data_IF_997844969795
#
_entry.id   IF_997844969795
#
_cell.length_a   1.000
_cell.length_b   1.000
_cell.length_c   1.000
_cell.angle_alpha   90.00
_cell.angle_beta   90.00
_cell.angle_gamma   90.00
#
_symmetry.space_group_name_H-M   'P 1'
#
loop_
_entity.id
_entity.type
_entity.pdbx_description
1 polymer ?
#
# COMPACT_ATOMS: atom_id res chain seq x y z
N UNK A 1 25.07 -43.17 35.85
CA UNK A 1 24.72 -42.03 36.45
C UNK A 1 25.49 -40.92 35.32
N UNK A 2 26.82 -40.56 35.26
CA UNK A 2 27.55 -39.23 34.02
C UNK A 2 26.46 -39.55 32.74
N UNK A 3 26.75 -40.64 31.80
CA UNK A 3 26.05 -40.23 30.64
C UNK A 3 24.47 -40.53 30.17
N UNK A 4 23.76 -40.52 31.63
CA UNK A 4 22.36 -39.99 31.67
C UNK A 4 22.22 -38.49 31.57
N UNK A 5 22.88 -37.58 32.17
CA UNK A 5 23.39 -36.48 32.04
C UNK A 5 23.67 -35.85 31.24
N UNK A 6 24.89 -36.11 30.40
CA UNK A 6 25.21 -35.77 29.02
C UNK A 6 24.18 -35.38 27.93
N UNK A 7 22.94 -36.69 28.13
CA UNK A 7 22.30 -36.93 27.55
C UNK A 7 20.87 -35.73 27.49
N UNK A 8 21.12 -35.37 28.40
CA UNK A 8 19.79 -34.31 28.42
C UNK A 8 19.99 -32.94 28.50
N UNK A 9 21.49 -32.72 28.36
CA UNK A 9 21.82 -31.28 28.02
C UNK A 9 22.06 -31.51 26.66
N UNK A 10 22.55 -32.51 26.02
CA UNK A 10 22.52 -32.50 24.24
C UNK A 10 21.29 -32.17 23.60
N UNK A 11 19.58 -32.60 24.80
CA UNK A 11 18.51 -32.40 24.12
C UNK A 11 18.18 -30.78 24.17
N UNK A 12 18.54 -30.04 24.93
CA UNK A 12 17.92 -29.14 25.40
C UNK A 12 18.83 -27.82 24.53
N UNK A 13 19.37 -28.48 23.56
CA UNK A 13 20.10 -27.27 23.09
C UNK A 13 19.40 -27.58 21.50
N UNK A 14 18.31 -27.67 20.75
CA UNK A 14 17.48 -28.04 19.63
C UNK A 14 16.63 -27.11 19.71
N UNK A 15 16.24 -26.15 20.68
CA UNK A 15 14.89 -25.42 20.80
C UNK A 15 15.38 -23.87 20.73
N UNK A 16 16.11 -23.63 19.20
CA UNK A 16 16.34 -22.01 19.14
C UNK A 16 15.12 -21.87 18.44
N UNK A 17 14.07 -20.67 18.67
CA UNK A 17 13.10 -20.06 18.47
C UNK A 17 14.00 -19.64 16.71
N UNK A 18 12.91 -20.09 15.96
CA UNK A 18 13.69 -19.58 14.45
C UNK A 18 13.32 -18.29 14.86
N UNK A 19 13.85 -17.17 14.53
CA UNK A 19 13.80 -15.67 14.54
C UNK A 19 12.90 -15.61 13.08
N UNK A 20 11.81 -15.51 13.09
CA UNK A 20 11.20 -14.78 11.76
C UNK A 20 11.46 -14.17 11.61
N UNK A 21 12.43 -14.05 10.30
CA UNK A 21 12.90 -12.66 9.76
C UNK A 21 11.66 -12.01 9.33
N UNK A 22 11.66 -11.02 9.56
CA UNK A 22 10.49 -9.84 9.16
C UNK A 22 11.16 -9.34 7.83
N UNK A 23 10.96 -8.77 6.86
CA UNK A 23 11.47 -8.98 5.57
C UNK A 23 11.67 -6.86 5.82
N UNK A 24 12.90 -6.13 5.68
CA UNK A 24 13.07 -4.83 5.64
C UNK A 24 12.24 -4.31 5.29
N UNK A 25 11.40 -2.78 5.79
CA UNK A 25 10.74 -2.23 4.80
C UNK A 25 11.89 -1.13 3.40
N UNK A 26 11.79 -1.17 2.60
CA UNK A 26 12.65 -0.30 1.39
C UNK A 26 12.37 1.12 1.44
N UNK A 27 13.20 1.90 1.53
CA UNK A 27 13.48 3.30 1.54
C UNK A 27 12.52 3.65 0.42
N UNK A 28 11.82 4.53 1.33
CA UNK A 28 11.12 5.67 0.13
C UNK A 28 11.91 6.73 -0.34
N UNK A 29 12.55 6.59 -1.69
CA UNK A 29 13.29 7.54 -2.44
C UNK A 29 12.09 8.34 -3.70
N UNK A 30 11.22 7.84 -4.03
CA UNK A 30 10.14 8.40 -5.21
C UNK A 30 9.07 7.46 -4.69
N UNK A 31 7.97 8.60 -5.34
CA UNK A 31 6.48 7.95 -4.43
C UNK A 31 6.21 6.54 -6.00
N UNK A 32 6.77 6.12 -6.48
CA UNK A 32 6.42 4.42 -7.42
C UNK A 32 8.24 4.00 -6.74
N UNK A 33 8.16 2.97 -5.66
CA UNK A 33 9.15 2.16 -5.41
C UNK A 33 8.91 0.90 -6.15
N UNK A 34 9.86 0.33 -6.92
CA UNK A 34 9.90 -0.85 -7.56
C UNK A 34 10.87 -1.90 -7.34
N UNK A 35 11.31 -2.66 -6.41
CA UNK A 35 12.54 -3.58 -6.30
C UNK A 35 12.33 -4.44 -6.67
N UNK A 36 11.55 -4.71 -8.02
CA UNK A 36 10.93 -6.41 -8.17
C UNK A 36 12.38 -6.14 -10.06
N UNK A 37 11.79 -4.44 -10.50
CA UNK A 37 12.36 -4.16 -11.50
C UNK A 37 11.03 -4.42 -12.73
N UNK A 38 9.80 -5.24 -11.98
CA UNK A 38 8.93 -5.69 -13.31
C UNK A 38 8.20 -3.89 -14.15
N UNK A 39 8.39 -3.08 -13.44
CA UNK A 39 8.04 -1.77 -14.03
C UNK A 39 9.08 -1.14 -14.88
N UNK A 40 9.30 -0.71 -16.24
CA UNK A 40 10.02 0.19 -16.69
C UNK A 40 10.46 1.39 -16.37
N UNK A 41 11.39 1.84 -16.81
CA UNK A 41 11.42 3.23 -16.56
C UNK A 41 10.47 4.39 -16.66
N UNK A 42 9.70 3.98 -18.03
CA UNK A 42 8.73 5.22 -18.80
C UNK A 42 7.21 5.06 -17.64
N UNK A 43 7.53 3.57 -17.36
CA UNK A 43 5.89 3.11 -16.55
C UNK A 43 6.01 3.90 -15.11
N UNK A 44 7.21 3.72 -14.31
CA UNK A 44 7.72 4.69 -13.15
C UNK A 44 7.41 5.77 -13.45
N UNK A 45 7.46 6.57 -14.09
CA UNK A 45 8.18 7.81 -14.63
C UNK A 45 6.43 8.28 -14.91
N UNK A 46 5.35 7.65 -15.27
CA UNK A 46 3.93 8.17 -16.05
C UNK A 46 3.07 7.56 -14.21
N UNK A 47 3.43 7.04 -13.71
CA UNK A 47 2.78 6.24 -12.56
C UNK A 47 3.02 7.89 -11.59
N UNK A 48 4.26 7.86 -11.60
CA UNK A 48 5.18 9.09 -10.15
C UNK A 48 4.00 10.61 -10.94
N UNK A 49 4.15 10.69 -11.92
CA UNK A 49 3.14 11.96 -12.96
C UNK A 49 1.98 11.83 -12.37
N UNK A 50 1.18 10.74 -12.38
CA UNK A 50 0.35 10.75 -12.03
C UNK A 50 -0.35 10.68 -10.29
N UNK A 51 0.61 10.56 -9.62
CA UNK A 51 0.85 9.98 -7.90
C UNK A 51 0.96 12.35 -8.00
N UNK A 52 1.64 12.14 -8.38
CA UNK A 52 1.81 14.03 -8.40
C UNK A 52 0.79 15.24 -8.36
N UNK A 53 -0.13 14.34 -9.51
CA UNK A 53 -1.28 15.34 -9.98
C UNK A 53 -2.18 15.46 -8.72
N UNK A 54 -2.29 14.07 -7.92
CA UNK A 54 -3.40 13.89 -6.96
C UNK A 54 -3.00 14.71 -5.80
N UNK A 55 -1.52 14.54 -5.66
CA UNK A 55 -1.03 15.03 -4.75
C UNK A 55 -1.47 16.96 -5.00
N UNK A 56 -1.12 17.41 -6.31
CA UNK A 56 -1.71 18.79 -5.96
C UNK A 56 -2.95 19.34 -6.20
N UNK A 57 -3.80 18.22 -6.86
CA UNK A 57 -5.49 18.92 -6.54
C UNK A 57 -6.13 18.32 -5.16
N UNK A 58 -5.46 17.25 -4.52
CA UNK A 58 -6.69 17.30 -3.24
C UNK A 58 -5.49 17.17 -1.90
N UNK A 59 -4.45 17.41 -1.99
CA UNK A 59 -2.60 17.35 -1.34
C UNK A 59 -2.87 15.86 -0.68
N UNK A 60 -3.47 15.03 -0.60
CA UNK A 60 -3.46 13.71 -0.59
C UNK A 60 -1.79 13.08 -1.19
N UNK A 61 -1.12 12.46 -0.45
CA UNK A 61 0.11 11.74 -0.08
C UNK A 61 -0.11 10.37 -0.85
N UNK A 62 -0.18 10.08 -2.18
CA UNK A 62 0.20 8.35 -2.46
C UNK A 62 1.25 8.07 -2.85
N UNK A 63 1.47 6.65 -2.47
CA UNK A 63 2.92 6.20 -2.69
C UNK A 63 2.87 4.73 -3.19
N UNK A 64 3.67 3.95 -4.11
CA UNK A 64 3.64 2.52 -4.82
C UNK A 64 4.21 1.94 -4.34
N UNK A 65 4.23 0.79 -3.89
CA UNK A 65 5.40 -0.32 -3.41
C UNK A 65 5.15 -1.57 -4.30
N UNK A 66 6.55 -1.96 -5.13
CA UNK A 66 6.29 -3.17 -5.59
C UNK A 66 7.31 -4.24 -5.21
N UNK A 67 7.04 -5.10 -4.11
CA UNK A 67 7.98 -6.23 -3.96
C UNK A 67 8.32 -7.52 -4.41
N UNK A 68 9.28 -8.26 -4.66
CA UNK A 68 8.95 -9.35 -4.61
C UNK A 68 8.41 -10.54 -4.05
N UNK A 69 8.27 -10.30 -2.46
CA UNK A 69 7.62 -11.08 -1.72
C UNK A 69 7.72 -10.32 0.13
N UNK A 70 6.88 -10.75 0.67
CA UNK A 70 6.97 -10.43 2.01
C UNK A 70 7.05 -11.02 2.90
N UNK A 71 8.01 -12.04 2.40
CA UNK A 71 7.64 -13.56 3.24
C UNK A 71 6.78 -14.18 4.19
N UNK A 72 6.83 -14.54 5.27
CA UNK A 72 6.10 -15.47 6.40
C UNK A 72 5.30 -13.50 6.70
N UNK A 73 5.13 -12.37 6.67
CA UNK A 73 4.42 -11.69 6.87
C UNK A 73 2.65 -11.25 5.93
N UNK A 74 1.59 -11.03 6.85
CA UNK A 74 0.54 -11.03 6.29
C UNK A 74 0.69 -9.23 5.52
N UNK A 75 0.12 -9.09 4.44
CA UNK A 75 0.37 -8.18 3.50
C UNK A 75 -0.52 -6.86 4.49
N UNK A 76 -1.40 -6.98 5.23
CA UNK A 76 -1.30 -6.01 6.04
C UNK A 76 -1.07 -5.46 6.55
N UNK A 77 -0.26 -6.54 8.29
CA UNK A 77 1.13 -5.82 8.95
C UNK A 77 2.29 -5.22 7.61
N UNK A 78 2.65 -5.95 6.89
CA UNK A 78 3.80 -4.91 6.43
C UNK A 78 3.38 -4.16 5.57
N UNK A 79 2.07 -3.74 4.73
CA UNK A 79 1.66 -2.59 4.43
C UNK A 79 1.59 -1.78 5.88
N UNK A 80 1.09 -2.60 7.14
CA UNK A 80 1.19 -1.19 7.99
C UNK A 80 2.55 -0.54 8.52
N UNK A 81 3.50 -1.62 8.77
CA UNK A 81 4.90 -0.90 8.69
C UNK A 81 5.32 -0.19 7.74
N UNK A 82 5.23 -0.46 6.28
CA UNK A 82 5.46 0.66 5.20
C UNK A 82 4.68 1.65 5.47
N UNK A 83 4.02 2.04 5.22
CA UNK A 83 3.04 3.01 5.91
C UNK A 83 3.66 4.16 6.81
N UNK A 84 3.27 3.40 8.12
CA UNK A 84 4.60 4.13 9.50
C UNK A 84 5.68 4.53 9.44
N UNK A 85 6.74 3.68 8.50
CA UNK A 85 8.13 3.52 8.40
C UNK A 85 8.17 5.09 7.33
N UNK A 86 7.54 4.96 5.97
CA UNK A 86 7.11 5.77 4.86
C UNK A 86 6.70 7.38 6.02
N UNK A 87 6.14 7.23 6.60
CA UNK A 87 5.37 8.43 7.26
C UNK A 87 4.44 9.24 6.23
N UNK A 88 3.49 8.46 5.59
CA UNK A 88 2.70 8.71 4.72
C UNK A 88 1.29 9.56 4.90
N UNK A 89 1.37 10.83 4.25
CA UNK A 89 0.33 11.83 4.99
C UNK A 89 0.71 13.20 5.72
N UNK A 90 0.21 14.15 5.90
CA UNK A 90 0.54 15.05 6.86
C UNK A 90 -0.22 14.24 8.60
N UNK A 91 0.79 14.73 8.86
CA UNK A 91 0.57 14.05 10.52
C UNK A 91 -0.65 14.54 11.38
N UNK A 92 -1.15 15.87 10.82
CA UNK A 92 -2.79 16.08 11.61
C UNK A 92 -3.39 15.63 10.50
N UNK A 93 -3.48 15.51 9.21
CA UNK A 93 -4.65 15.28 8.38
C UNK A 93 -4.80 13.88 7.84
N UNK A 94 -3.45 13.12 8.48
CA UNK A 94 -3.43 11.94 8.14
C UNK A 94 -4.08 11.56 7.04
N UNK A 95 -3.66 11.69 5.75
CA UNK A 95 -4.06 11.73 3.93
C UNK A 95 -3.22 11.02 3.53
N UNK A 96 -2.50 9.78 4.23
CA UNK A 96 -1.60 9.20 3.17
C UNK A 96 -2.40 8.13 2.58
N UNK A 97 -2.29 7.19 1.30
CA UNK A 97 -2.42 6.25 0.70
C UNK A 97 -1.41 5.51 0.18
N UNK A 98 -0.91 4.29 0.22
CA UNK A 98 -0.20 2.90 -0.30
C UNK A 98 -0.73 2.53 -1.03
N UNK A 99 -0.50 2.11 -1.85
CA UNK A 99 -0.51 1.08 -2.85
C UNK A 99 0.78 -0.18 -2.91
N UNK A 100 0.47 -1.10 -2.06
CA UNK A 100 1.78 -2.52 -2.00
C UNK A 100 1.16 -3.56 -2.64
N UNK A 101 2.10 -4.52 -3.66
CA UNK A 101 2.03 -5.40 -4.40
C UNK A 101 3.34 -6.18 -3.72
N UNK A 102 2.70 -7.29 -3.34
CA UNK A 102 4.07 -8.21 -3.37
C UNK A 102 3.56 -9.82 -4.38
N UNK A 103 4.56 -8.81 -5.55
CA UNK A 103 4.28 -9.70 -7.17
C UNK A 103 4.33 -11.43 -7.30
N UNK A 104 5.41 -11.59 -6.24
CA UNK A 104 5.32 -14.00 -5.97
C UNK A 104 4.37 -14.05 -5.41
N UNK A 105 4.28 -13.30 -4.53
CA UNK A 105 3.09 -13.81 -3.27
C UNK A 105 1.63 -13.57 -4.25
N UNK A 106 1.36 -12.67 -5.08
CA UNK A 106 0.45 -12.58 -5.80
C UNK A 106 -0.84 -11.76 -4.65
N UNK A 107 -0.23 -10.65 -3.86
CA UNK A 107 -1.10 -10.44 -2.68
C UNK A 107 -0.99 -8.95 -2.92
N UNK A 108 -2.04 -8.12 -2.72
CA UNK A 108 -1.67 -6.77 -2.85
C UNK A 108 -3.04 -6.07 -1.73
N UNK A 109 -2.39 -4.54 -1.42
CA UNK A 109 -3.22 -4.15 -0.64
C UNK A 109 -3.22 -2.15 -0.73
N UNK A 110 -4.13 -1.71 -0.59
CA UNK A 110 -4.37 -0.52 -0.40
C UNK A 110 -4.58 0.15 0.84
N UNK A 111 -3.68 0.35 1.12
CA UNK A 111 -3.70 0.84 2.53
C UNK A 111 -3.91 2.92 2.71
N UNK A 112 -5.25 3.11 3.73
CA UNK A 112 -5.39 4.24 3.89
C UNK A 112 -5.63 5.28 4.73
N UNK A 113 -4.95 6.11 5.06
CA UNK A 113 -4.69 7.15 6.27
C UNK A 113 -6.12 7.16 7.15
N UNK A 114 -6.43 7.47 8.43
CA UNK A 114 -7.96 7.81 8.91
C UNK A 114 -8.23 9.12 8.48
N UNK A 115 -7.53 10.08 8.09
CA UNK A 115 -8.25 11.27 7.95
C UNK A 115 -8.64 10.75 5.86
N UNK A 116 -8.50 9.66 5.46
CA UNK A 116 -9.16 9.95 3.89
C UNK A 116 -10.38 8.67 4.06
N UNK A 117 -10.29 8.01 5.18
CA UNK A 117 -11.53 6.15 5.22
C UNK A 117 -12.72 7.20 5.02
N UNK A 118 -13.23 8.35 4.99
CA UNK A 118 -14.67 8.68 4.46
C UNK A 118 -14.64 8.85 2.96
N UNK A 119 -13.29 9.00 2.64
CA UNK A 119 -13.86 8.78 0.77
C UNK A 119 -13.40 7.80 0.49
N UNK A 120 -11.76 7.33 0.69
CA UNK A 120 -11.88 5.65 0.48
C UNK A 120 -11.95 4.93 1.34
N UNK A 121 -13.34 4.01 1.62
CA UNK A 121 -13.88 3.07 2.16
C UNK A 121 -12.84 1.81 2.01
N UNK A 122 -12.70 1.17 3.53
CA UNK A 122 -12.08 -0.03 2.77
C UNK A 122 -12.45 -0.90 1.97
N UNK A 123 -14.45 -0.79 1.59
CA UNK A 123 -15.22 -1.39 0.78
C UNK A 123 -14.42 -0.85 -0.64
N UNK A 124 -14.80 0.12 -0.85
CA UNK A 124 -14.14 1.12 -2.01
C UNK A 124 -12.47 0.09 -2.99
N UNK A 125 -11.64 0.48 -1.69
CA UNK A 125 -10.13 -0.18 -1.24
C UNK A 125 -10.24 -1.33 -2.11
N UNK A 126 -11.32 -2.25 -1.58
CA UNK A 126 -11.47 -3.72 -2.04
C UNK A 126 -12.04 -3.88 -2.94
N UNK A 127 -12.36 -3.42 -3.62
CA UNK A 127 -13.11 -3.10 -4.87
C UNK A 127 -12.06 -2.87 -6.13
N UNK A 128 -11.31 -1.58 -5.74
CA UNK A 128 -10.21 -1.46 -6.68
C UNK A 128 -9.63 -2.68 -6.89
N UNK A 129 -9.17 -3.29 -5.99
CA UNK A 129 -8.38 -4.48 -5.62
C UNK A 129 -8.63 -5.27 -6.57
N UNK A 130 -10.50 -5.77 -6.23
CA UNK A 130 -10.88 -7.29 -6.99
C UNK A 130 -11.26 -6.44 -8.53
N UNK A 131 -11.52 -5.67 -8.71
CA UNK A 131 -12.42 -5.16 -10.24
C UNK A 131 -11.20 -4.97 -10.91
N UNK A 132 -9.90 -4.15 -10.86
CA UNK A 132 -9.42 -3.58 -11.51
C UNK A 132 -8.08 -4.12 -11.35
N UNK A 133 -7.28 -4.34 -10.08
CA UNK A 133 -6.40 -4.82 -10.27
C UNK A 133 -5.49 -6.31 -10.47
N UNK A 134 -6.19 -7.00 -9.82
CA UNK A 134 -6.75 -8.50 -9.76
C UNK A 134 -6.37 -8.73 -11.23
N UNK A 135 -7.46 -8.45 -11.79
CA UNK A 135 -7.83 -8.81 -13.59
C UNK A 135 -6.77 -8.53 -14.17
N UNK A 136 -5.98 -6.89 -14.36
CA UNK A 136 -4.87 -6.98 -14.89
C UNK A 136 -3.60 -7.49 -14.38
N UNK A 137 -3.08 -7.56 -12.98
CA UNK A 137 -2.19 -8.68 -12.73
C UNK A 137 -2.10 -10.22 -13.64
N UNK A 138 -3.31 -10.79 -12.81
CA UNK A 138 -3.63 -12.00 -13.73
C UNK A 138 -3.26 -11.92 -15.05
N UNK A 139 -3.06 -10.67 -15.84
CA UNK A 139 -2.71 -10.61 -17.52
C UNK A 139 -1.09 -10.48 -17.57
N UNK A 140 -0.46 -9.91 -16.31
CA UNK A 140 1.03 -9.97 -16.19
C UNK A 140 1.38 -8.23 -16.33
N UNK A 141 0.11 -7.29 -16.09
CA UNK A 141 0.08 -6.22 -16.66
C UNK A 141 -0.06 -5.48 -15.13
N UNK A 142 1.35 -5.34 -14.90
CA UNK A 142 1.56 -4.84 -13.48
C UNK A 142 1.32 -2.81 -13.55
N UNK A 143 2.07 -2.30 -14.41
CA UNK A 143 1.97 -0.78 -15.05
C UNK A 143 0.06 -0.66 -15.09
N UNK A 144 -0.78 -1.23 -15.97
CA UNK A 144 -1.66 -0.86 -16.34
C UNK A 144 -3.18 -1.30 -14.90
N UNK A 145 -2.96 -2.14 -14.20
CA UNK A 145 -3.44 -2.40 -13.22
C UNK A 145 -2.54 -1.09 -12.08
N UNK A 146 -2.07 -0.72 -11.87
CA UNK A 146 -1.62 0.19 -10.87
C UNK A 146 -2.43 1.41 -11.58
N UNK A 147 -1.67 1.55 -12.65
CA UNK A 147 -2.57 3.48 -13.64
C UNK A 147 -4.41 3.38 -13.43
N UNK A 148 -5.04 1.97 -13.39
CA UNK A 148 -6.41 2.49 -13.32
C UNK A 148 -6.78 2.10 -12.03
N UNK A 149 -5.93 1.84 -10.92
CA UNK A 149 -6.06 2.04 -9.43
C UNK A 149 -5.99 3.39 -8.91
N UNK A 150 -4.86 3.66 -9.73
CA UNK A 150 -4.57 5.20 -9.13
C UNK A 150 -5.64 6.25 -10.08
N UNK A 151 -6.04 6.37 -11.15
CA UNK A 151 -7.12 6.85 -11.53
C UNK A 151 -8.45 6.35 -10.94
N UNK A 152 -8.77 5.51 -10.47
CA UNK A 152 -9.98 5.07 -9.28
C UNK A 152 -9.96 5.75 -8.76
N UNK A 153 -8.62 6.17 -7.69
CA UNK A 153 -8.46 6.74 -6.64
C UNK A 153 -8.84 8.69 -6.85
N UNK A 154 -7.91 9.13 -7.46
CA UNK A 154 -8.09 10.28 -7.92
C UNK A 154 -9.67 10.35 -8.54
N UNK A 155 -10.34 9.93 -8.80
CA UNK A 155 -11.46 10.24 -9.04
C UNK A 155 -12.13 10.52 -7.94
N UNK A 156 -12.29 9.38 -6.98
CA UNK A 156 -13.09 9.51 -5.51
C UNK A 156 -12.57 10.55 -4.62
N UNK A 157 -11.43 10.91 -4.68
CA UNK A 157 -10.40 12.19 -3.51
C UNK A 157 -10.77 13.49 -4.20
N UNK A 158 -10.64 13.33 -5.57
CA UNK A 158 -11.60 14.82 -6.57
C UNK A 158 -13.06 15.15 -6.45
N UNK A 159 -14.09 13.89 -6.49
CA UNK A 159 -15.51 14.35 -6.94
C UNK A 159 -15.76 14.73 -5.58
N UNK A 160 -15.60 14.53 -4.50
CA UNK A 160 -16.12 15.08 -3.50
C UNK A 160 -15.66 16.84 -2.86
N UNK A 161 -14.04 17.00 -3.89
CA UNK A 161 -14.17 18.62 -2.92
C UNK A 161 -14.84 19.52 -4.14
N UNK A 162 -15.56 19.21 -5.07
CA UNK A 162 -16.46 19.58 -5.87
C UNK A 162 -18.04 20.20 -5.77
N UNK A 163 -18.20 18.89 -4.39
CA UNK A 163 -19.52 18.89 -3.70
C UNK A 163 -19.42 20.01 -2.48
N UNK A 164 -18.70 20.46 -1.57
CA UNK A 164 -17.75 21.33 -0.69
C UNK A 164 -17.95 22.50 -1.03
N UNK A 165 -17.47 23.10 -2.48
CA UNK A 165 -17.16 24.46 -2.95
C UNK A 165 -18.40 25.25 -3.78
N UNK A 166 -19.62 24.52 -3.60
CA UNK A 166 -20.83 24.78 -4.47
C UNK A 166 -21.81 25.63 -3.09
N UNK A 167 -21.85 26.84 -2.70
CA UNK A 167 -22.83 27.34 -1.53
C UNK A 167 -23.67 27.64 -2.12
N UNK A 168 -24.66 27.46 -3.20
CA UNK A 168 -25.41 28.22 -3.75
C UNK A 168 -26.85 27.37 -3.68
N UNK A 169 -27.27 26.23 -2.52
CA UNK A 169 -28.60 25.67 -2.96
C UNK A 169 -28.64 25.87 -1.40
N UNK A 170 -28.03 25.99 -0.21
CA UNK A 170 -28.91 26.54 0.83
C UNK A 170 -29.94 27.38 1.34
N UNK A 171 -30.31 28.46 0.12
CA UNK A 171 -31.13 29.61 0.61
C UNK A 171 -32.76 29.48 -0.15
N UNK A 172 -32.72 28.76 -0.83
CA UNK A 172 -34.54 28.63 -0.99
C UNK A 172 -35.64 27.69 -1.07
N UNK A 173 -35.19 27.56 0.59
CA UNK A 173 -36.48 26.79 1.42
C UNK A 173 -36.68 27.51 2.67
N UNK A 174 -37.18 28.89 2.47
CA UNK A 174 -37.85 29.62 3.43
C UNK A 174 -39.50 29.86 3.03
#
# INVERSE_FOLDING_TARGET
>A
MIVMRLIFILFTLWCLPGLAQQIAVPELRQQVTDITGTLSTSEQQSLTQQLQDITHKTRAQVAVLVVPSIGDDSIEQYATRVFDNWRLGDAKRNDGILIIVAWSDRTVRIQVGYGLEEKVTDALAGNIIRSIMIPAFKKQKLAKGLELAIIALNNQLTSQHQYSSNPSESESAS
#
